data_IF_902042361830
#
_entry.id   IF_902042361830
#
_cell.length_a   1.000
_cell.length_b   1.000
_cell.length_c   1.000
_cell.angle_alpha   90.00
_cell.angle_beta   90.00
_cell.angle_gamma   90.00
#
_symmetry.space_group_name_H-M   'P 1'
#
loop_
_entity.id
_entity.type
_entity.pdbx_description
1 polymer ?
#
# COMPACT_ATOMS: atom_id res chain seq x y z
N UNK A 1 9.17 3.30 13.29
CA UNK A 1 7.89 3.18 13.47
C UNK A 1 7.49 2.34 12.44
N UNK A 2 6.51 1.47 12.52
CA UNK A 2 5.73 0.87 11.34
C UNK A 2 4.33 1.28 11.78
N UNK A 3 3.66 1.54 9.96
CA UNK A 3 2.29 1.90 9.97
C UNK A 3 2.12 0.58 9.14
N UNK A 4 1.03 -0.82 10.25
CA UNK A 4 -0.08 -1.22 9.66
C UNK A 4 -1.60 -1.31 9.42
N UNK A 5 -1.84 -1.93 8.66
CA UNK A 5 -2.99 -1.51 8.48
C UNK A 5 -3.72 -2.98 7.48
N UNK A 6 -5.20 -3.28 7.83
CA UNK A 6 -5.59 -4.56 7.45
C UNK A 6 -7.13 -3.82 6.57
N UNK A 7 -7.17 -4.29 5.35
CA UNK A 7 -8.48 -3.02 4.49
C UNK A 7 -8.97 -4.65 4.26
N UNK A 8 -10.73 -4.99 4.57
CA UNK A 8 -11.33 -6.27 3.79
C UNK A 8 -12.43 -5.24 3.08
N UNK A 9 -12.63 -6.09 2.03
CA UNK A 9 -13.92 -5.49 0.92
C UNK A 9 -14.54 -6.86 1.32
N UNK A 10 -15.93 -6.50 1.17
CA UNK A 10 -16.94 -7.60 1.05
C UNK A 10 -18.12 -7.37 0.83
N UNK A 11 -19.31 -8.07 0.67
CA UNK A 11 -20.61 -7.58 0.68
C UNK A 11 -21.26 -8.57 1.91
N UNK A 12 -22.64 -7.82 2.28
CA UNK A 12 -22.56 -8.27 3.34
C UNK A 12 -23.23 -9.90 3.05
N UNK A 13 -24.07 -10.45 1.88
CA UNK A 13 -24.52 -11.08 1.50
C UNK A 13 -23.49 -13.02 1.10
N UNK A 14 -21.88 -12.20 1.53
CA UNK A 14 -21.01 -12.95 0.80
C UNK A 14 -20.69 -13.06 -0.74
N UNK A 15 -21.58 -12.24 -1.41
CA UNK A 15 -21.32 -12.40 -3.14
C UNK A 15 -19.95 -11.59 -3.36
N UNK A 16 -19.32 -12.20 -4.56
CA UNK A 16 -18.66 -10.82 -5.18
C UNK A 16 -18.30 -9.57 -5.21
N UNK A 17 -17.72 -9.09 -4.57
CA UNK A 17 -17.43 -7.46 -4.17
C UNK A 17 -17.65 -6.65 -5.68
N UNK A 18 -17.93 -5.79 -5.69
CA UNK A 18 -17.46 -4.74 -6.71
C UNK A 18 -15.96 -4.72 -6.95
N UNK A 19 -15.57 -4.44 -7.93
CA UNK A 19 -14.14 -4.27 -8.31
C UNK A 19 -13.66 -3.08 -7.75
N UNK A 20 -12.67 -3.18 -6.52
CA UNK A 20 -12.37 -2.15 -5.84
C UNK A 20 -11.26 -1.09 -7.04
N UNK A 21 -11.14 -0.47 -7.33
CA UNK A 21 -10.45 0.74 -8.25
C UNK A 21 -9.72 1.92 -7.68
N UNK A 22 -9.60 2.63 -6.80
CA UNK A 22 -9.40 3.55 -6.05
C UNK A 22 -9.41 3.82 -4.77
N UNK A 23 -7.83 3.76 -3.67
CA UNK A 23 -7.75 3.56 -2.75
C UNK A 23 -7.01 5.05 -2.28
N UNK A 24 -7.80 6.19 -1.52
CA UNK A 24 -7.46 7.37 -1.32
C UNK A 24 -7.01 6.90 0.61
N UNK A 25 -5.68 7.45 0.70
CA UNK A 25 -5.27 7.66 2.15
C UNK A 25 -4.86 8.85 3.12
N UNK A 26 -5.60 9.51 3.52
CA UNK A 26 -4.64 10.79 4.20
C UNK A 26 -4.04 10.59 5.73
N UNK A 27 -2.30 10.71 6.07
CA UNK A 27 -2.08 10.56 7.01
C UNK A 27 -2.27 11.78 8.05
N UNK A 28 -2.24 11.75 9.38
CA UNK A 28 -2.08 12.97 9.81
C UNK A 28 -0.92 13.27 10.25
N UNK A 29 -0.80 15.07 9.92
CA UNK A 29 0.33 15.56 9.66
C UNK A 29 1.58 15.52 10.96
N UNK A 30 1.16 15.08 12.12
CA UNK A 30 2.14 14.35 13.03
C UNK A 30 3.11 13.70 12.51
N UNK A 31 2.56 12.63 11.52
CA UNK A 31 3.05 11.50 10.55
C UNK A 31 4.19 12.65 9.37
N UNK A 32 5.39 11.50 9.34
CA UNK A 32 6.05 12.11 8.33
C UNK A 32 6.88 11.00 7.54
N UNK A 33 7.39 10.90 6.44
CA UNK A 33 7.96 9.87 5.71
C UNK A 33 9.58 10.36 5.37
N UNK A 34 10.47 9.33 5.55
CA UNK A 34 11.61 9.86 5.48
C UNK A 34 12.42 9.06 4.24
N UNK A 35 12.38 9.26 2.88
CA UNK A 35 13.12 8.92 2.02
C UNK A 35 14.86 9.28 1.76
N UNK A 36 15.67 9.81 2.45
CA UNK A 36 16.64 10.65 2.32
C UNK A 36 17.85 9.55 2.81
N UNK A 37 18.62 9.04 2.02
CA UNK A 37 19.73 7.80 2.28
C UNK A 37 19.09 6.53 1.53
N UNK A 38 17.68 6.76 1.77
CA UNK A 38 17.55 5.09 1.01
C UNK A 38 17.91 4.92 -0.03
N UNK A 39 18.34 3.66 -0.73
CA UNK A 39 18.15 3.20 -1.91
C UNK A 39 16.52 3.04 -2.57
N UNK A 40 16.78 3.51 -4.11
CA UNK A 40 15.66 3.76 -4.58
C UNK A 40 15.35 2.33 -5.65
N UNK A 41 14.07 1.82 -5.59
CA UNK A 41 13.67 0.76 -6.97
C UNK A 41 13.42 1.34 -7.50
N UNK A 42 13.58 0.98 -9.00
CA UNK A 42 12.95 1.52 -10.52
C UNK A 42 12.10 0.47 -10.26
N UNK A 43 10.87 0.93 -11.44
CA UNK A 43 9.88 0.11 -11.84
C UNK A 43 10.19 -0.62 -12.84
N UNK A 44 11.18 -0.37 -13.58
CA UNK A 44 12.04 -1.33 -14.23
C UNK A 44 12.59 -2.41 -13.88
N UNK A 45 13.23 -3.02 -12.57
CA UNK A 45 13.72 -3.85 -11.92
C UNK A 45 12.73 -4.67 -11.48
N UNK A 46 11.47 -4.42 -11.55
CA UNK A 46 10.33 -5.24 -10.70
C UNK A 46 9.43 -5.71 -12.02
N UNK A 47 10.05 -5.20 -13.12
CA UNK A 47 8.80 -5.48 -13.97
C UNK A 47 9.11 -7.17 -14.38
N UNK A 48 7.94 -8.10 -14.38
CA UNK A 48 8.56 -9.54 -14.86
C UNK A 48 9.16 -10.36 -13.67
N UNK A 49 9.08 -9.44 -12.58
CA UNK A 49 10.00 -10.08 -11.35
C UNK A 49 8.83 -10.88 -10.51
N UNK A 50 8.98 -12.47 -9.74
CA UNK A 50 7.96 -12.82 -9.29
C UNK A 50 8.65 -12.27 -7.52
N UNK A 51 7.79 -12.53 -6.84
CA UNK A 51 7.94 -11.87 -5.51
C UNK A 51 9.46 -11.98 -4.39
N UNK A 52 10.14 -12.98 -5.06
CA UNK A 52 11.43 -13.31 -4.47
C UNK A 52 12.93 -13.05 -5.46
N UNK A 53 12.72 -12.66 -6.67
CA UNK A 53 12.92 -11.65 -7.41
C UNK A 53 13.22 -10.00 -7.25
N UNK A 54 11.78 -9.67 -7.07
CA UNK A 54 11.54 -8.34 -6.56
C UNK A 54 12.55 -8.27 -5.33
N UNK A 55 12.43 -8.85 -4.64
CA UNK A 55 12.77 -8.36 -2.78
C UNK A 55 14.90 -8.71 -3.01
N UNK A 56 15.04 -9.65 -3.96
CA UNK A 56 16.46 -9.27 -4.14
C UNK A 56 16.96 -8.87 -5.14
N UNK A 57 16.38 -7.90 -5.81
CA UNK A 57 16.94 -6.68 -6.93
C UNK A 57 16.62 -5.54 -6.06
N UNK A 58 15.63 -5.18 -5.17
CA UNK A 58 15.34 -3.83 -4.95
C UNK A 58 15.78 -4.11 -2.95
N UNK A 59 16.51 -5.01 -2.35
CA UNK A 59 16.91 -5.20 -0.89
C UNK A 59 16.72 -4.34 -0.71
N UNK A 60 17.55 -3.41 -0.71
CA UNK A 60 17.79 -1.93 0.13
C UNK A 60 16.70 -1.06 -0.23
N UNK A 61 16.17 -1.29 -0.63
CA UNK A 61 14.49 -0.28 -0.72
C UNK A 61 13.24 -1.05 -0.98
N UNK A 62 13.45 -1.71 -0.15
CA UNK A 62 12.35 -2.60 0.64
C UNK A 62 12.01 -1.78 2.07
N UNK A 63 10.97 -1.30 1.90
CA UNK A 63 10.36 -0.53 2.72
C UNK A 63 8.79 -1.00 3.70
N UNK A 64 8.10 -2.14 3.04
CA UNK A 64 7.23 -2.57 3.75
C UNK A 64 7.58 -4.12 2.91
N UNK A 65 6.09 -5.10 3.87
CA UNK A 65 5.69 -6.00 3.34
C UNK A 65 4.20 -6.35 3.59
N UNK A 66 3.60 -6.79 2.86
CA UNK A 66 1.97 -7.68 3.34
C UNK A 66 1.65 -8.62 2.57
N UNK A 67 0.08 -8.67 2.12
CA UNK A 67 -0.75 -9.89 1.53
C UNK A 67 -2.07 -9.53 1.10
N UNK A 68 -1.89 -9.79 -0.16
CA UNK A 68 -3.33 -9.23 -1.21
C UNK A 68 -4.01 -10.68 -0.99
N UNK A 69 -5.65 -10.43 -0.99
CA UNK A 69 -6.19 -11.53 -1.60
C UNK A 69 -7.30 -11.17 -2.59
N UNK A 70 -7.79 -11.99 -3.40
CA UNK A 70 -8.83 -11.66 -4.06
C UNK A 70 -9.60 -12.83 -4.52
N UNK A 71 -10.86 -12.64 -4.94
CA UNK A 71 -12.00 -13.79 -5.39
C UNK A 71 -12.05 -13.18 -6.96
N UNK A 72 -11.79 -14.22 -7.45
CA UNK A 72 -11.48 -14.33 -9.38
C UNK A 72 -12.60 -14.69 -9.11
N UNK A 73 -13.57 -14.67 -10.70
CA UNK A 73 -14.79 -15.22 -10.82
C UNK A 73 -14.95 -15.02 -12.31
N UNK A 74 -14.13 -16.00 -12.98
CA UNK A 74 -14.24 -16.52 -14.54
C UNK A 74 -15.27 -16.86 -15.47
N UNK A 75 -15.92 -17.04 -16.03
CA UNK A 75 -17.38 -17.25 -16.66
C UNK A 75 -16.88 -18.92 -17.02
N UNK A 76 -17.70 -19.21 -16.43
CA UNK A 76 -18.00 -20.85 -16.87
C UNK A 76 -16.51 -21.60 -15.43
N UNK A 77 -16.55 -21.11 -15.07
CA UNK A 77 -15.96 -21.78 -13.21
C UNK A 77 -16.48 -21.71 -12.24
N UNK A 78 -16.22 -22.65 -11.48
CA UNK A 78 -16.39 -21.71 -9.62
C UNK A 78 -15.24 -20.80 -9.67
N UNK A 79 -15.93 -19.24 -8.44
CA UNK A 79 -15.19 -18.59 -8.12
C UNK A 79 -14.25 -19.32 -7.56
N UNK A 80 -12.72 -18.67 -7.06
CA UNK A 80 -11.89 -19.59 -6.40
C UNK A 80 -10.78 -18.24 -5.98
N UNK A 81 -10.33 -18.28 -5.16
CA UNK A 81 -9.77 -17.58 -4.47
C UNK A 81 -8.04 -17.40 -4.65
N UNK A 82 -7.38 -16.32 -4.87
CA UNK A 82 -6.09 -16.62 -4.61
C UNK A 82 -5.41 -15.09 -3.89
N UNK A 83 -4.17 -15.32 -3.68
CA UNK A 83 -3.35 -14.67 -2.27
C UNK A 83 -2.15 -14.44 -3.38
N UNK A 84 -1.33 -13.15 -2.79
CA UNK A 84 -0.34 -12.53 -3.38
C UNK A 84 0.33 -11.91 -2.06
N UNK A 85 1.84 -12.32 -1.92
CA UNK A 85 2.78 -11.56 -1.28
C UNK A 85 2.54 -9.91 -1.61
N UNK A 86 2.75 -8.78 -0.47
CA UNK A 86 3.32 -7.69 -1.59
C UNK A 86 4.48 -7.12 -1.08
N UNK A 87 5.07 -6.75 -1.94
CA UNK A 87 6.38 -5.79 -1.20
C UNK A 87 6.51 -4.28 -1.52
N UNK A 88 6.57 -3.70 -0.56
CA UNK A 88 6.55 -2.22 -0.90
C UNK A 88 7.73 -1.82 -0.62
N UNK A 89 8.13 -1.12 -1.93
CA UNK A 89 9.97 -0.09 -2.04
C UNK A 89 9.44 1.35 -2.08
N UNK A 90 10.99 1.83 -1.61
CA UNK A 90 11.28 3.30 -1.85
C UNK A 90 11.10 3.11 -3.11
N UNK A 91 10.73 4.03 -4.00
CA UNK A 91 10.68 4.26 -5.12
C UNK A 91 11.19 5.87 -5.50
N UNK A 92 11.74 5.81 -7.20
CA UNK A 92 12.26 7.53 -7.46
C UNK A 92 10.92 8.25 -6.97
N UNK A 93 11.79 9.53 -6.62
CA UNK A 93 10.45 10.86 -6.58
C UNK A 93 9.66 11.05 -7.70
N UNK A 94 8.26 11.56 -7.97
CA UNK A 94 8.17 12.06 -8.69
C UNK A 94 7.61 13.40 -8.14
N UNK A 95 8.53 14.35 -9.15
CA UNK A 95 8.50 15.73 -9.14
C UNK A 95 8.96 16.15 -8.14
N UNK A 96 9.89 15.47 -7.37
CA UNK A 96 10.59 15.78 -5.79
C UNK A 96 9.24 14.88 -4.59
N UNK A 97 8.25 14.89 -4.94
CA UNK A 97 7.51 13.92 -4.06
C UNK A 97 7.75 12.22 -4.11
N UNK A 98 7.87 11.82 -2.28
CA UNK A 98 8.27 10.45 -2.35
C UNK A 98 7.34 9.59 -2.82
N UNK A 99 8.11 8.90 -3.77
CA UNK A 99 7.06 7.37 -4.05
C UNK A 99 7.10 6.19 -3.11
N UNK A 100 6.27 5.55 -2.81
CA UNK A 100 6.30 3.85 -2.57
C UNK A 100 5.88 2.93 -3.76
N UNK A 101 6.32 2.46 -4.14
CA UNK A 101 6.26 1.17 -5.44
C UNK A 101 5.89 0.13 -4.53
N UNK A 102 4.21 -0.53 -4.60
CA UNK A 102 3.39 -1.61 -4.57
C UNK A 102 4.33 -2.67 -5.30
N UNK A 103 4.36 -4.12 -5.18
CA UNK A 103 4.94 -5.12 -6.04
C UNK A 103 3.75 -6.14 -5.56
N UNK A 104 3.12 -6.88 -6.75
CA UNK A 104 2.15 -7.93 -6.37
C UNK A 104 2.91 -9.18 -7.42
N UNK A 105 2.21 -10.15 -7.55
CA UNK A 105 2.60 -11.31 -8.52
C UNK A 105 1.47 -11.99 -8.67
N UNK A 106 0.37 -12.01 -9.15
CA UNK A 106 -0.52 -12.55 -9.64
C UNK A 106 0.11 -14.13 -10.64
N UNK A 107 -0.79 -14.96 -10.79
CA UNK A 107 -0.69 -16.33 -11.29
C UNK A 107 -1.43 -17.02 -12.17
N UNK A 108 -2.98 -16.00 -12.49
CA UNK A 108 -3.89 -16.71 -13.13
C UNK A 108 -4.37 -15.07 -13.67
N UNK A 109 -5.01 -15.24 -15.38
CA UNK A 109 -4.69 -16.09 -15.94
C UNK A 109 -3.30 -16.51 -16.49
N UNK A 110 -2.60 -15.67 -15.94
CA UNK A 110 -1.35 -15.51 -16.56
C UNK A 110 -0.19 -15.20 -15.87
N UNK A 111 1.22 -15.94 -15.41
CA UNK A 111 1.73 -15.45 -14.40
C UNK A 111 2.28 -13.44 -15.02
N UNK A 112 2.22 -12.97 -14.14
CA UNK A 112 2.76 -11.13 -14.18
C UNK A 112 2.59 -10.69 -12.80
N UNK A 113 3.63 -9.42 -13.22
CA UNK A 113 3.91 -8.72 -11.78
C UNK A 113 3.24 -7.25 -11.78
N UNK A 114 2.33 -7.17 -10.81
CA UNK A 114 1.40 -6.16 -10.77
C UNK A 114 1.99 -4.82 -10.05
N UNK A 115 2.43 -3.52 -10.63
CA UNK A 115 3.54 -2.77 -10.34
C UNK A 115 2.57 -1.16 -10.24
N UNK A 116 2.59 -1.13 -8.31
CA UNK A 116 1.58 0.29 -8.79
C UNK A 116 2.51 1.16 -8.04
N UNK A 117 2.65 2.07 -8.41
CA UNK A 117 3.58 3.40 -8.52
C UNK A 117 2.29 4.46 -7.59
N UNK A 118 2.90 5.19 -6.63
CA UNK A 118 2.16 5.80 -5.22
C UNK A 118 2.83 7.00 -4.95
N UNK A 119 2.22 7.50 -5.55
CA UNK A 119 2.94 9.32 -4.61
C UNK A 119 2.49 9.14 -3.76
N UNK A 120 3.43 10.48 -3.19
CA UNK A 120 2.80 10.76 -1.45
C UNK A 120 2.85 11.96 -1.39
N UNK A 121 1.42 12.72 -1.20
CA UNK A 121 1.46 14.26 -1.27
C UNK A 121 1.36 14.61 0.00
N UNK A 122 2.31 16.08 0.08
CA UNK A 122 2.25 16.72 0.99
C UNK A 122 0.39 17.44 1.18
N UNK A 123 -0.31 17.48 1.51
CA UNK A 123 -1.79 18.06 1.43
C UNK A 123 -1.76 19.09 3.22
N UNK A 124 -2.59 20.19 3.13
CA UNK A 124 -2.99 20.92 4.47
C UNK A 124 -4.01 20.95 4.73
N UNK A 125 -5.14 19.73 4.71
CA UNK A 125 -6.19 19.69 5.56
C UNK A 125 -6.54 19.13 6.43
N UNK A 126 -6.85 20.11 7.27
CA UNK A 126 -7.03 20.26 9.01
C UNK A 126 -6.12 19.53 9.40
N UNK A 127 -6.66 18.27 9.98
CA UNK A 127 -5.71 17.12 11.07
C UNK A 127 -4.76 16.43 9.49
N UNK A 128 -4.90 16.29 8.44
CA UNK A 128 -4.02 15.55 7.91
C UNK A 128 -3.19 16.66 6.73
N UNK A 129 -1.78 15.83 6.89
CA UNK A 129 -0.23 16.74 6.28
C UNK A 129 -0.09 15.84 5.34
N UNK A 130 -0.38 14.49 4.82
CA UNK A 130 -0.12 14.03 3.62
C UNK A 130 -1.24 13.00 2.98
N UNK A 131 -1.35 12.78 1.50
CA UNK A 131 -2.20 11.72 0.89
C UNK A 131 -1.27 10.95 -0.22
N UNK A 132 -2.10 9.99 -0.10
CA UNK A 132 -1.40 9.19 -0.99
C UNK A 132 -2.80 8.40 -1.72
N UNK A 133 -2.61 8.26 -3.35
CA UNK A 133 -3.76 8.02 -3.89
C UNK A 133 -3.27 6.68 -4.70
N UNK A 134 -3.80 5.01 -4.71
CA UNK A 134 -3.89 4.46 -5.29
C UNK A 134 -4.60 3.82 -6.13
N UNK A 135 -4.04 3.72 -7.58
CA UNK A 135 -5.24 2.85 -8.64
C UNK A 135 -4.56 1.96 -8.38
N UNK A 136 -5.73 1.11 -7.83
CA UNK A 136 -5.87 -0.53 -8.34
C UNK A 136 -5.46 -1.35 -10.02
N UNK A 137 -4.53 -2.06 -10.45
CA UNK A 137 -4.57 -2.27 -11.55
C UNK A 137 -6.01 -3.35 -11.71
N UNK A 138 -5.99 -3.67 -12.92
CA UNK A 138 -7.02 -5.45 -13.25
C UNK A 138 -6.43 -6.22 -12.51
N UNK A 139 -7.07 -7.01 -11.56
CA UNK A 139 -7.02 -8.40 -10.80
C UNK A 139 -7.28 -9.69 -12.08
N UNK A 140 -6.39 -10.57 -11.91
CA UNK A 140 -6.59 -11.21 -12.88
C UNK A 140 -7.33 -11.41 -14.18
N UNK A 141 -6.68 -10.25 -15.00
CA UNK A 141 -7.23 -9.74 -16.58
C UNK A 141 -8.53 -9.37 -16.30
N UNK A 142 -9.13 -8.26 -15.09
CA UNK A 142 -10.41 -7.83 -14.02
C UNK A 142 -11.61 -9.08 -14.55
N UNK A 143 -11.06 -9.68 -14.48
CA UNK A 143 -12.18 -11.03 -13.45
C UNK A 143 -11.65 -11.27 -11.53
N UNK A 144 -10.76 -10.37 -10.92
CA UNK A 144 -10.43 -10.53 -9.80
C UNK A 144 -11.09 -9.38 -9.27
N UNK A 145 -11.73 -9.49 -8.14
CA UNK A 145 -12.29 -8.81 -7.14
C UNK A 145 -11.48 -8.60 -5.62
N UNK A 146 -10.51 -7.67 -5.23
CA UNK A 146 -9.52 -7.54 -4.23
C UNK A 146 -11.04 -7.85 -2.78
N UNK A 147 -10.09 -9.24 -2.15
CA UNK A 147 -10.90 -9.03 -0.58
C UNK A 147 -10.04 -8.66 0.56
N UNK A 148 -9.05 -8.75 0.28
CA UNK A 148 -7.91 -8.35 1.47
C UNK A 148 -7.44 -7.60 0.95
N UNK A 149 -6.27 -6.83 1.53
CA UNK A 149 -4.98 -5.88 1.60
C UNK A 149 -4.35 -5.88 3.25
N UNK A 150 -3.53 -5.91 3.69
CA UNK A 150 -2.63 -6.14 4.95
C UNK A 150 -1.67 -5.48 4.33
N UNK A 151 -0.84 -4.57 5.26
CA UNK A 151 0.52 -4.02 5.21
C UNK A 151 1.04 -3.58 6.46
N UNK A 152 2.77 -3.71 5.97
CA UNK A 152 2.95 -3.03 6.90
C UNK A 152 4.36 -2.54 6.78
N UNK A 153 4.16 -1.28 6.72
CA UNK A 153 4.72 -0.14 5.95
C UNK A 153 6.02 0.50 7.03
N UNK A 154 7.10 0.20 7.12
CA UNK A 154 8.38 1.12 7.73
C UNK A 154 9.48 0.36 7.57
N UNK A 155 10.75 0.79 7.77
CA UNK A 155 12.00 0.45 7.48
C UNK A 155 12.64 1.49 8.58
N UNK A 156 14.10 0.79 9.30
CA UNK A 156 14.70 1.64 10.11
C UNK A 156 16.28 1.89 9.71
N UNK A 157 16.71 2.57 9.61
CA UNK A 157 18.50 2.61 8.81
C UNK A 157 19.25 3.33 10.09
N UNK A 158 20.39 2.85 10.50
CA UNK A 158 21.24 4.33 10.30
C UNK A 158 21.70 5.16 9.67
N UNK A 159 21.36 6.54 10.31
CA UNK A 159 21.93 7.28 9.37
C UNK A 159 22.74 8.69 10.32
N UNK A 160 24.62 9.13 10.17
CA UNK A 160 25.00 9.74 11.48
C UNK A 160 24.93 9.28 12.73
N UNK A 161 25.21 7.90 12.57
CA UNK A 161 25.00 7.24 13.96
C UNK A 161 23.52 7.20 14.77
N UNK A 162 22.22 7.47 14.03
CA UNK A 162 21.08 7.62 14.54
C UNK A 162 20.43 6.85 13.61
N UNK A 163 19.32 5.78 14.65
CA UNK A 163 18.20 5.60 13.82
C UNK A 163 17.12 6.13 13.50
N UNK A 164 16.94 6.10 12.27
CA UNK A 164 15.94 6.71 11.40
C UNK A 164 14.84 6.13 10.47
N UNK A 165 13.39 6.26 10.73
CA UNK A 165 12.56 5.53 10.66
C UNK A 165 12.03 5.82 8.71
N UNK A 166 11.56 4.77 8.52
CA UNK A 166 11.47 5.11 7.12
C UNK A 166 9.54 6.21 7.12
N UNK A 167 8.96 5.58 8.34
CA UNK A 167 7.92 6.26 8.63
C UNK A 167 8.28 6.85 10.03
N UNK A 168 8.01 7.85 10.44
CA UNK A 168 8.26 8.58 11.99
C UNK A 168 6.63 9.38 12.07
N UNK A 169 6.73 9.39 13.51
CA UNK A 169 5.44 10.29 13.65
C UNK A 169 5.81 11.18 15.32
N UNK A 170 5.44 12.21 15.19
CA UNK A 170 5.22 13.20 16.67
C UNK A 170 3.84 13.08 17.54
N UNK A 171 4.18 12.28 18.59
CA UNK A 171 2.56 12.02 19.64
C UNK A 171 2.25 13.02 20.09
N UNK A 172 2.14 14.01 19.39
CA UNK A 172 1.24 15.37 20.40
C UNK A 172 -0.08 15.55 20.19
N UNK A 173 -0.49 15.03 21.55
CA UNK A 173 -2.22 14.71 21.67
C UNK A 173 -2.42 13.25 22.32
N UNK A 174 -1.27 12.37 21.71
CA UNK A 174 -1.26 11.19 21.97
C UNK A 174 -2.24 9.82 21.09
N UNK A 175 -2.26 10.51 19.82
CA UNK A 175 -3.24 9.82 18.82
C UNK A 175 -2.99 10.30 17.53
N UNK A 176 -2.77 9.55 16.99
CA UNK A 176 -2.64 9.58 15.57
C UNK A 176 -4.33 9.45 14.49
N UNK A 177 -4.21 10.07 13.85
CA UNK A 177 -5.78 9.81 12.76
C UNK A 177 -5.31 9.30 11.37
N UNK A 178 -5.36 8.37 10.90
CA UNK A 178 -5.60 7.59 8.88
C UNK A 178 -7.32 8.14 8.54
N UNK A 179 -7.34 8.62 7.48
CA UNK A 179 -8.82 8.87 6.71
C UNK A 179 -8.22 8.16 5.71
N UNK A 180 -9.44 7.51 5.30
CA UNK A 180 -9.33 6.08 4.00
C UNK A 180 -10.51 6.42 3.04
N UNK A 181 -10.17 6.24 1.77
CA UNK A 181 -11.78 6.36 1.07
C UNK A 181 -11.54 5.40 -0.05
N UNK A 182 -12.35 4.35 -0.06
CA UNK A 182 -12.31 3.35 -1.05
C UNK A 182 -13.57 3.51 -2.21
N UNK A 183 -13.16 3.18 -3.83
CA UNK A 183 -14.11 3.72 -4.90
C UNK A 183 -13.94 2.43 -5.48
N UNK A 184 -15.02 2.58 -6.28
CA UNK A 184 -15.82 1.01 -6.64
C UNK A 184 -16.52 1.42 -7.83
N UNK A 185 -15.97 0.47 -9.27
CA UNK A 185 -16.35 0.68 -10.60
C UNK A 185 -17.46 0.76 -10.41
N UNK A 186 -18.86 0.57 -9.73
CA UNK A 186 -20.15 0.85 -9.80
C UNK A 186 -20.08 2.25 -9.31
N UNK A 187 -19.18 3.20 -9.08
CA UNK A 187 -19.20 4.51 -8.21
C UNK A 187 -19.72 4.41 -7.02
N UNK A 188 -19.85 3.47 -6.51
CA UNK A 188 -19.91 3.56 -4.90
C UNK A 188 -18.54 3.87 -4.05
N UNK A 189 -18.43 4.60 -3.07
CA UNK A 189 -17.17 5.06 -2.19
C UNK A 189 -17.70 4.69 -0.56
N UNK A 190 -16.92 4.18 -0.06
CA UNK A 190 -16.83 3.81 1.28
C UNK A 190 -15.61 4.79 2.30
N UNK A 191 -15.63 5.65 2.67
CA UNK A 191 -15.06 6.56 3.86
C UNK A 191 -15.11 6.03 5.26
N UNK A 192 -13.56 6.02 5.58
CA UNK A 192 -12.84 5.69 7.07
C UNK A 192 -12.34 6.10 7.23
N UNK A 193 -12.32 6.56 9.09
CA UNK A 193 -11.52 7.41 9.88
C UNK A 193 -11.16 6.42 10.95
N UNK A 194 -9.94 6.29 11.14
CA UNK A 194 -9.31 5.42 12.54
C UNK A 194 -8.32 6.58 13.01
N UNK A 195 -8.68 5.94 14.57
CA UNK A 195 -7.50 6.75 15.69
C UNK A 195 -6.93 6.01 16.13
N UNK A 196 -5.64 6.10 16.37
CA UNK A 196 -4.76 4.59 16.64
C UNK A 196 -3.99 5.49 17.80
N UNK A 197 -3.75 4.81 19.30
CA UNK A 197 -3.18 5.54 20.12
C UNK A 197 -1.35 6.00 19.93
N UNK A 198 -1.11 6.71 20.22
CA UNK A 198 0.73 7.52 19.31
C UNK A 198 1.27 7.35 21.31
N UNK A 199 2.16 6.42 21.07
CA UNK A 199 3.49 6.05 22.52
C UNK A 199 4.26 6.53 21.80
N UNK A 200 5.30 7.44 22.63
CA UNK A 200 7.08 7.59 22.11
C UNK A 200 7.54 6.34 23.19
N UNK A 201 8.50 5.62 22.49
CA UNK A 201 9.11 5.35 23.55
C UNK A 201 9.70 5.60 25.00
N UNK A 202 9.56 4.31 25.51
CA UNK A 202 10.18 5.30 26.76
C UNK A 202 12.28 4.92 27.19
#
# INVERSE_FOLDING_TARGET
>A
MFLSSVTRVGTRDGSTPPTLQTLIFQLDRNGTVDTKGLPICPTAKLEGATPTQARKRCAGALVGTGTGKALVTIPGRAPFRITSPLSFFNGPPDHGRPTLIAHAYETVPTPQALIVPITIEKVAKGRYGFQAEVQLPQIAGGFGAATLAEAKIGAVRTRGGREVGYINAHCAGGRLQVAGKALFTDGDYFPVTLTSPCHLPR
#
